data_IF_511215743598
#
_entry.id   IF_511215743598
#
_cell.length_a   1.000
_cell.length_b   1.000
_cell.length_c   1.000
_cell.angle_alpha   90.00
_cell.angle_beta   90.00
_cell.angle_gamma   90.00
#
_symmetry.space_group_name_H-M   'P 1'
#
loop_
_entity.id
_entity.type
_entity.pdbx_description
1 polymer ?
#
# COMPACT_ATOMS: atom_id res chain seq x y z
N UNK A 1 2.42 0.17 14.07
CA UNK A 1 2.05 1.08 13.61
C UNK A 1 2.98 2.14 12.24
N UNK A 2 3.77 2.87 13.07
CA UNK A 2 4.70 3.71 12.26
C UNK A 2 5.30 2.51 11.56
N UNK A 3 5.45 1.30 11.31
CA UNK A 3 6.15 0.29 10.59
C UNK A 3 5.08 0.51 9.18
N UNK A 4 4.17 0.65 9.58
CA UNK A 4 3.11 0.59 8.37
C UNK A 4 3.26 1.74 7.85
N UNK A 5 3.33 3.02 7.92
CA UNK A 5 3.45 4.53 7.97
C UNK A 5 4.82 4.17 6.63
N UNK A 6 5.52 3.63 7.40
CA UNK A 6 7.20 3.90 6.71
C UNK A 6 6.92 2.78 5.62
N UNK A 7 6.35 1.80 5.42
CA UNK A 7 6.27 0.41 4.75
C UNK A 7 4.92 1.06 3.31
N UNK A 8 4.61 2.04 3.45
CA UNK A 8 3.43 2.64 2.92
C UNK A 8 4.42 3.55 1.98
N UNK A 9 5.29 4.76 2.78
CA UNK A 9 5.89 5.62 2.35
C UNK A 9 7.17 4.90 1.38
N UNK A 10 7.46 4.00 1.70
CA UNK A 10 8.66 3.33 1.24
C UNK A 10 7.98 2.60 -0.18
N UNK A 11 6.87 1.87 0.18
CA UNK A 11 6.02 1.01 -1.53
C UNK A 11 5.20 2.32 -2.75
N UNK A 12 5.23 3.72 -1.98
CA UNK A 12 4.63 4.60 -2.81
C UNK A 12 5.51 5.74 -3.79
N UNK A 13 6.90 6.06 -3.12
CA UNK A 13 7.40 6.60 -3.17
C UNK A 13 8.77 6.31 -4.59
N UNK A 14 9.10 5.21 -4.48
CA UNK A 14 10.18 4.90 -4.29
C UNK A 14 10.32 3.71 -5.68
N UNK A 15 9.48 3.41 -6.41
CA UNK A 15 9.35 2.61 -7.54
C UNK A 15 10.04 3.48 -8.48
N UNK A 16 11.41 4.26 -8.11
CA UNK A 16 12.13 5.11 -9.05
C UNK A 16 12.79 3.43 -10.33
N UNK A 17 12.22 3.53 -11.74
CA UNK A 17 13.73 2.64 -12.19
C UNK A 17 14.13 3.73 -12.87
N UNK A 18 15.82 3.76 -12.55
CA UNK A 18 16.80 4.20 -13.24
C UNK A 18 17.61 3.11 -14.08
N UNK A 19 17.55 3.49 -15.44
CA UNK A 19 18.06 2.57 -16.22
C UNK A 19 17.45 0.62 -16.23
N UNK A 20 16.43 0.58 -15.95
CA UNK A 20 15.62 -0.57 -15.99
C UNK A 20 16.13 -1.23 -14.57
N UNK A 21 16.89 -0.68 -13.53
CA UNK A 21 17.03 -1.30 -11.96
C UNK A 21 15.45 -0.44 -11.19
N UNK A 22 14.84 -1.62 -10.78
CA UNK A 22 14.08 -0.73 -9.76
C UNK A 22 15.08 -0.65 -8.28
N UNK A 23 14.84 0.79 -7.71
CA UNK A 23 16.15 1.20 -6.89
C UNK A 23 15.57 0.80 -5.61
N UNK A 24 14.01 0.78 -5.35
CA UNK A 24 13.52 0.25 -3.99
C UNK A 24 12.26 -0.85 -4.23
N UNK A 25 12.18 -1.70 -4.26
CA UNK A 25 11.29 -2.65 -4.30
C UNK A 25 10.23 -2.88 -3.37
N UNK A 26 8.97 -2.55 -4.06
CA UNK A 26 8.03 -2.66 -3.36
C UNK A 26 7.69 -3.63 -2.10
N UNK A 27 8.41 -4.69 -2.76
CA UNK A 27 8.15 -6.01 -1.78
C UNK A 27 9.19 -5.82 -0.20
N UNK A 28 9.47 -4.43 -0.05
CA UNK A 28 10.09 -3.79 1.03
C UNK A 28 9.17 -3.81 1.84
N UNK A 29 8.19 -2.35 1.38
CA UNK A 29 7.35 -1.84 1.74
C UNK A 29 5.90 -2.84 2.14
N UNK A 30 5.85 -3.47 1.39
CA UNK A 30 4.92 -4.94 2.08
C UNK A 30 5.26 -5.49 3.22
N UNK A 31 6.51 -5.74 3.16
CA UNK A 31 7.31 -6.25 4.63
C UNK A 31 6.84 -6.10 5.79
N UNK A 32 7.75 -4.36 5.63
CA UNK A 32 7.73 -3.15 6.26
C UNK A 32 5.91 -2.78 7.09
N UNK A 33 4.92 -2.92 6.33
CA UNK A 33 3.49 -2.92 6.25
C UNK A 33 2.69 -4.68 7.21
N UNK A 34 3.67 -5.60 6.76
CA UNK A 34 3.16 -6.95 7.02
C UNK A 34 3.70 -6.99 8.84
N UNK A 35 5.67 -6.72 8.93
CA UNK A 35 5.04 -6.26 10.31
C UNK A 35 4.81 -5.01 11.20
N UNK A 36 4.69 -3.81 10.52
CA UNK A 36 3.58 -3.28 11.61
C UNK A 36 2.55 -3.77 11.94
N UNK A 37 1.66 -4.55 10.96
CA UNK A 37 0.27 -5.39 11.48
C UNK A 37 0.29 -6.03 12.40
N UNK A 38 1.09 -7.38 12.41
CA UNK A 38 1.73 -8.11 13.27
C UNK A 38 1.72 -7.47 14.76
N UNK A 39 2.54 -6.35 14.78
CA UNK A 39 2.85 -5.38 16.16
C UNK A 39 1.42 -5.02 16.64
N UNK A 40 1.02 -4.71 16.00
CA UNK A 40 -0.27 -3.70 16.54
C UNK A 40 -1.47 -4.60 17.23
N UNK A 41 -1.24 -5.08 18.07
CA UNK A 41 -2.34 -5.78 19.02
C UNK A 41 -3.70 -5.08 18.95
N UNK A 42 -4.42 -6.45 19.45
CA UNK A 42 -5.84 -5.39 19.83
C UNK A 42 -6.91 -5.28 18.46
N UNK A 43 -6.31 -5.36 17.34
CA UNK A 43 -7.17 -4.48 16.36
C UNK A 43 -7.18 -6.22 15.67
N UNK A 44 -8.63 -7.24 15.63
CA UNK A 44 -9.08 -8.54 15.26
C UNK A 44 -9.20 -8.29 13.44
N UNK A 45 -9.28 -7.21 12.72
CA UNK A 45 -8.88 -6.90 11.45
C UNK A 45 -7.38 -7.34 10.84
N UNK A 46 -6.67 -6.95 11.76
CA UNK A 46 -4.98 -7.07 11.30
C UNK A 46 -4.72 -8.51 11.86
N UNK A 47 -5.43 -9.19 13.05
CA UNK A 47 -5.10 -10.69 13.49
C UNK A 47 -5.62 -11.15 12.32
N UNK A 48 -6.45 -11.49 11.46
CA UNK A 48 -7.25 -11.99 10.45
C UNK A 48 -6.72 -11.73 9.25
N UNK A 49 -6.48 -10.70 8.74
CA UNK A 49 -5.68 -10.28 7.74
C UNK A 49 -4.42 -9.82 7.53
N UNK A 50 -3.76 -10.25 8.03
CA UNK A 50 -2.04 -10.07 8.32
C UNK A 50 -1.77 -10.80 7.35
N UNK A 51 -1.63 -11.59 6.85
CA UNK A 51 -1.71 -12.58 5.81
C UNK A 51 -1.46 -11.89 4.46
N UNK A 52 -2.47 -11.21 4.06
CA UNK A 52 -2.60 -10.50 2.82
C UNK A 52 -1.45 -9.92 2.42
N UNK A 53 -0.61 -8.61 3.31
CA UNK A 53 0.73 -7.69 3.44
C UNK A 53 1.89 -8.75 3.23
N UNK A 54 1.61 -10.27 3.45
CA UNK A 54 2.54 -11.18 3.82
C UNK A 54 2.22 -11.78 1.97
N UNK A 55 1.28 -11.93 1.48
CA UNK A 55 1.47 -12.38 -0.11
C UNK A 55 1.61 -11.35 -0.73
N UNK A 56 1.06 -10.22 -0.69
CA UNK A 56 1.45 -8.72 -1.42
C UNK A 56 2.91 -8.78 -1.27
N UNK A 57 3.99 -8.83 -0.38
CA UNK A 57 5.58 -9.40 -0.20
C UNK A 57 6.04 -10.55 -1.25
N UNK A 58 5.51 -11.32 -1.00
CA UNK A 58 5.67 -12.93 -1.57
C UNK A 58 5.70 -12.51 -3.42
N UNK A 59 4.78 -11.68 -3.46
CA UNK A 59 4.36 -12.03 -4.93
C UNK A 59 5.07 -10.66 -5.64
N UNK A 60 5.26 -9.51 -4.96
CA UNK A 60 5.92 -8.44 -5.63
C UNK A 60 7.84 -8.95 -5.29
N UNK A 61 8.16 -9.65 -4.29
CA UNK A 61 10.09 -10.06 -4.52
C UNK A 61 9.69 -10.71 -5.45
N UNK A 62 8.60 -12.38 -6.21
CA UNK A 62 8.76 -12.74 -7.14
C UNK A 62 9.30 -11.92 -8.21
N UNK A 63 8.20 -11.19 -8.43
CA UNK A 63 8.12 -10.20 -9.39
C UNK A 63 9.51 -9.91 -10.08
N UNK A 64 9.97 -8.98 -8.97
CA UNK A 64 11.27 -8.58 -9.13
C UNK A 64 12.28 -9.07 -9.59
N UNK A 65 12.12 -10.13 -8.53
CA UNK A 65 13.44 -11.26 -9.29
C UNK A 65 13.55 -12.09 -10.62
N UNK A 66 11.92 -11.94 -10.81
CA UNK A 66 11.75 -12.87 -12.28
C UNK A 66 11.95 -12.08 -13.43
N UNK A 67 11.60 -10.66 -13.25
CA UNK A 67 12.22 -9.24 -14.03
C UNK A 67 13.44 -8.73 -14.40
N UNK A 68 13.76 -8.88 -13.06
CA UNK A 68 15.36 -8.75 -12.83
C UNK A 68 16.22 -9.47 -13.51
N UNK A 69 15.57 -11.12 -13.73
CA UNK A 69 16.65 -12.13 -14.55
C UNK A 69 16.23 -11.92 -15.52
N UNK A 70 15.44 -11.65 -16.57
CA UNK A 70 14.75 -11.65 -17.43
C UNK A 70 14.65 -10.46 -18.15
N UNK A 71 15.45 -9.73 -18.50
CA UNK A 71 15.79 -8.46 -19.11
C UNK A 71 16.06 -8.89 -20.32
N UNK A 72 16.02 -9.87 -21.36
CA UNK A 72 16.51 -10.29 -22.57
C UNK A 72 15.14 -10.85 -23.21
N UNK A 73 14.03 -10.97 -22.71
CA UNK A 73 13.18 -11.79 -23.67
C UNK A 73 11.51 -11.05 -24.01
N UNK A 74 11.42 -10.56 -25.51
CA UNK A 74 9.89 -9.96 -26.24
C UNK A 74 9.02 -10.61 -25.62
N UNK A 75 8.97 -11.58 -24.71
CA UNK A 75 7.63 -12.30 -24.53
C UNK A 75 6.87 -11.10 -23.57
N UNK A 76 7.37 -10.88 -22.53
CA UNK A 76 7.22 -9.85 -21.15
C UNK A 76 6.17 -9.01 -21.72
N UNK A 77 5.34 -8.31 -22.47
CA UNK A 77 4.33 -7.53 -22.36
C UNK A 77 3.03 -7.58 -22.25
N UNK A 78 2.84 -9.25 -22.48
CA UNK A 78 1.41 -9.19 -21.78
C UNK A 78 1.38 -9.80 -20.80
N UNK A 79 2.47 -10.36 -20.07
CA UNK A 79 2.64 -10.65 -18.45
C UNK A 79 2.85 -9.77 -17.83
N UNK A 80 3.49 -8.75 -18.09
CA UNK A 80 3.93 -7.40 -17.20
C UNK A 80 2.69 -6.77 -16.84
N UNK A 81 1.77 -7.03 -17.60
CA UNK A 81 0.05 -6.32 -17.48
C UNK A 81 -0.74 -7.29 -16.62
N UNK A 82 -0.45 -8.56 -16.57
CA UNK A 82 -0.92 -9.29 -15.65
C UNK A 82 -0.27 -9.11 -14.29
N UNK A 83 1.07 -8.65 -14.36
CA UNK A 83 1.67 -8.54 -13.23
C UNK A 83 1.48 -7.36 -12.22
N UNK A 84 1.11 -6.23 -13.29
CA UNK A 84 0.53 -4.76 -12.96
C UNK A 84 -0.71 -4.97 -12.33
N UNK A 85 -1.52 -5.46 -12.75
CA UNK A 85 -2.84 -5.90 -11.91
C UNK A 85 -2.55 -6.09 -10.97
N UNK A 86 -2.28 -7.55 -11.01
CA UNK A 86 -2.82 -8.37 -9.71
C UNK A 86 -1.65 -7.32 -8.61
N UNK A 87 -0.78 -6.80 -8.37
CA UNK A 87 -0.16 -6.50 -7.98
C UNK A 87 -0.83 -4.72 -7.39
N UNK A 88 -1.70 -4.09 -8.21
CA UNK A 88 -2.37 -3.02 -8.06
C UNK A 88 -3.68 -3.60 -6.79
N UNK A 89 -4.39 -5.18 -7.72
CA UNK A 89 -5.08 -5.74 -6.24
C UNK A 89 -4.54 -5.94 -5.07
N UNK A 90 -3.60 -6.49 -5.10
CA UNK A 90 -2.52 -6.67 -3.81
C UNK A 90 -2.32 -5.20 -3.04
N UNK A 91 -1.78 -4.08 -3.50
CA UNK A 91 -1.99 -2.94 -3.22
C UNK A 91 -3.51 -2.34 -2.59
N UNK A 92 -4.38 -2.62 -3.13
CA UNK A 92 -5.77 -2.52 -3.06
C UNK A 92 -6.10 -2.54 -1.28
N UNK A 93 -6.16 -4.13 -1.86
CA UNK A 93 -6.43 -5.51 -0.16
C UNK A 93 -5.76 -4.78 1.15
N UNK A 94 -4.52 -4.46 0.48
CA UNK A 94 -3.62 -4.50 1.81
C UNK A 94 -3.67 -3.21 2.26
N UNK A 95 -3.89 -1.85 1.36
CA UNK A 95 -4.46 -0.72 1.62
C UNK A 95 -6.07 0.04 2.81
N UNK A 96 -6.55 -1.30 2.34
CA UNK A 96 -7.81 -1.09 2.66
C UNK A 96 -8.25 -2.10 4.24
N UNK A 97 -7.09 -3.48 4.06
CA UNK A 97 -6.65 -4.03 5.36
C UNK A 97 -6.73 -3.09 6.42
N UNK A 98 -5.59 -2.11 6.28
CA UNK A 98 -5.15 -0.75 6.86
C UNK A 98 -6.18 0.10 7.46
N UNK A 99 -6.87 0.64 6.51
CA UNK A 99 -8.21 1.31 7.04
C UNK A 99 -9.46 0.62 7.45
N UNK A 100 -9.21 -0.92 7.51
CA UNK A 100 -10.57 -1.28 8.23
C UNK A 100 -10.04 -1.46 9.72
N UNK A 101 -8.67 -1.93 9.69
CA UNK A 101 -8.33 -1.77 10.92
C UNK A 101 -8.20 -0.85 11.91
N UNK A 102 -8.33 0.54 11.55
CA UNK A 102 -8.28 2.14 12.18
C UNK A 102 -9.76 2.29 11.98
N UNK A 103 -10.91 1.54 11.27
CA UNK A 103 -12.37 2.40 11.84
C UNK A 103 -12.14 1.11 12.97
N UNK A 104 -11.90 -0.12 12.90
CA UNK A 104 -12.01 -0.81 14.19
C UNK A 104 -11.56 -0.47 15.41
N UNK A 105 -10.31 0.31 15.18
CA UNK A 105 -9.68 0.91 16.40
C UNK A 105 -10.63 2.11 17.11
N UNK A 106 -11.04 3.07 16.24
CA UNK A 106 -12.13 4.28 16.94
C UNK A 106 -13.31 3.91 17.20
N UNK A 107 -13.71 2.57 16.91
CA UNK A 107 -14.89 2.08 17.04
C UNK A 107 -14.91 1.88 18.54
N UNK A 108 -13.62 0.31 18.35
CA UNK A 108 -13.50 -0.24 19.86
C UNK A 108 -12.80 1.00 20.96
N UNK A 109 -12.39 1.98 20.81
CA UNK A 109 -12.11 3.06 21.41
C UNK A 109 -12.73 4.27 21.39
N UNK A 110 -13.66 4.30 20.97
CA UNK A 110 -14.70 5.17 21.23
C UNK A 110 -14.19 7.00 20.67
N UNK A 111 -12.93 6.89 20.45
CA UNK A 111 -12.25 8.19 19.88
C UNK A 111 -12.28 8.31 18.73
N UNK A 112 -12.58 9.82 18.39
CA UNK A 112 -12.89 10.13 16.59
C UNK A 112 -11.02 10.18 15.91
N UNK A 113 -10.66 9.12 15.38
CA UNK A 113 -9.39 8.74 15.03
C UNK A 113 -9.03 9.83 13.17
N UNK A 114 -10.56 10.19 12.57
CA UNK A 114 -10.68 10.32 11.17
C UNK A 114 -10.82 9.16 10.57
N UNK A 115 -11.12 7.93 10.82
CA UNK A 115 -10.76 6.74 9.78
C UNK A 115 -11.81 7.11 8.83
N UNK A 116 -13.03 7.79 8.80
CA UNK A 116 -13.80 8.05 7.51
C UNK A 116 -13.41 8.76 6.63
N UNK A 117 -12.14 9.95 7.05
CA UNK A 117 -11.03 10.46 6.00
C UNK A 117 -10.20 9.65 5.35
N UNK A 118 -10.16 8.65 6.24
CA UNK A 118 -9.05 7.89 5.82
C UNK A 118 -9.64 6.97 4.70
N UNK A 119 -10.88 6.34 4.79
CA UNK A 119 -11.42 5.46 3.91
C UNK A 119 -12.20 6.13 2.41
N UNK A 120 -11.81 7.60 2.48
CA UNK A 120 -12.54 8.49 1.73
C UNK A 120 -11.30 8.92 0.84
N UNK A 121 -10.16 9.01 1.15
CA UNK A 121 -8.73 8.94 0.56
C UNK A 121 -8.26 7.55 -0.20
N UNK A 122 -8.94 6.34 0.62
CA UNK A 122 -8.31 5.12 0.23
C UNK A 122 -9.15 4.88 -1.10
N UNK A 123 -10.70 5.44 -1.12
CA UNK A 123 -11.41 5.14 -2.25
C UNK A 123 -11.25 5.74 -3.40
N UNK A 124 -10.74 7.15 -3.27
CA UNK A 124 -10.12 8.40 -3.99
C UNK A 124 -9.37 7.64 -4.83
N UNK A 125 -7.83 7.12 -4.34
CA UNK A 125 -6.58 6.82 -4.47
C UNK A 125 -6.92 5.54 -5.28
N UNK A 126 -7.63 4.26 -5.18
CA UNK A 126 -8.42 3.43 -6.09
C UNK A 126 -8.76 3.78 -6.55
N UNK A 127 -9.78 4.12 -7.34
CA UNK A 127 -10.63 4.80 -8.31
C UNK A 127 -9.75 5.49 -9.36
N UNK A 128 -8.90 6.51 -8.76
CA UNK A 128 -8.18 6.91 -9.71
C UNK A 128 -6.62 6.24 -9.97
N UNK A 129 -6.35 5.07 -9.37
CA UNK A 129 -5.44 3.96 -10.00
C UNK A 129 -5.99 3.25 -10.63
N UNK A 130 -7.20 2.85 -10.91
CA UNK A 130 -8.20 1.76 -11.68
C UNK A 130 -8.50 2.45 -13.24
N UNK A 131 -9.10 3.64 -12.93
CA UNK A 131 -9.40 4.38 -14.14
C UNK A 131 -8.59 4.99 -15.15
N UNK A 132 -7.22 5.30 -14.33
CA UNK A 132 -6.13 5.77 -14.66
C UNK A 132 -5.09 4.75 -15.95
N UNK A 133 -5.10 3.05 -15.17
CA UNK A 133 -4.39 2.08 -15.64
C UNK A 133 -5.61 1.68 -17.01
N UNK A 134 -6.79 2.26 -16.83
CA UNK A 134 -7.42 1.51 -18.22
C UNK A 134 -7.31 2.62 -19.02
N UNK A 135 -7.42 4.05 -18.68
CA UNK A 135 -6.86 5.36 -19.82
C UNK A 135 -5.99 5.44 -20.01
N UNK A 136 -4.93 4.60 -19.93
CA UNK A 136 -3.86 5.30 -20.09
C UNK A 136 -3.81 3.46 -20.99
N UNK A 137 -4.24 2.55 -20.99
CA UNK A 137 -4.15 1.43 -22.02
C UNK A 137 -5.14 1.53 -22.96
N UNK A 138 -6.22 2.19 -22.69
CA UNK A 138 -7.39 2.58 -23.94
C UNK A 138 -6.40 3.76 -25.07
N UNK A 139 -5.97 4.79 -24.27
CA UNK A 139 -5.63 5.89 -25.56
C UNK A 139 -4.44 5.96 -25.97
N UNK A 140 -3.30 4.87 -25.18
CA UNK A 140 -1.75 5.23 -25.55
C UNK A 140 -0.84 6.11 -25.85
N UNK A 141 -1.43 7.10 -25.43
CA UNK A 141 -1.10 8.72 -24.94
C UNK A 141 -0.38 9.09 -23.96
N UNK A 142 1.08 9.50 -24.31
CA UNK A 142 1.84 10.13 -23.71
C UNK A 142 1.58 11.11 -22.26
N UNK A 143 0.56 11.88 -23.34
CA UNK A 143 -0.30 12.88 -22.11
C UNK A 143 -0.87 12.61 -21.15
N UNK A 144 -1.67 11.45 -21.24
CA UNK A 144 -2.64 10.59 -20.46
C UNK A 144 -2.33 10.09 -19.70
N UNK A 145 -1.12 9.45 -19.79
CA UNK A 145 0.07 8.74 -18.97
C UNK A 145 0.72 9.74 -18.10
N UNK A 146 1.33 10.78 -17.77
CA UNK A 146 1.85 11.70 -17.36
C UNK A 146 0.67 12.61 -16.49
N UNK A 147 -0.70 12.73 -16.77
CA UNK A 147 -2.09 13.00 -16.06
C UNK A 147 -2.07 11.81 -14.68
N UNK A 148 -2.30 11.02 -15.43
CA UNK A 148 -2.54 9.55 -14.72
C UNK A 148 -1.49 9.41 -13.29
N UNK A 149 0.26 9.69 -13.75
CA UNK A 149 1.03 9.78 -12.83
C UNK A 149 1.37 10.83 -11.81
N UNK A 150 0.31 12.15 -12.03
CA UNK A 150 0.68 13.31 -11.68
C UNK A 150 -0.40 13.21 -10.39
N UNK A 151 -1.68 12.59 -10.80
CA UNK A 151 -3.30 12.52 -10.41
C UNK A 151 -3.10 11.73 -9.21
N UNK A 152 -2.47 10.26 -10.03
CA UNK A 152 -2.06 9.43 -8.47
C UNK A 152 -0.93 9.24 -7.65
N UNK A 153 0.16 10.00 -7.97
CA UNK A 153 1.29 10.60 -6.29
C UNK A 153 0.44 11.73 -5.92
N UNK A 154 -1.09 12.52 -6.26
CA UNK A 154 -1.45 13.21 -5.52
C UNK A 154 -2.35 12.61 -4.57
N UNK A 155 -3.18 11.34 -5.00
CA UNK A 155 -4.28 10.84 -4.12
C UNK A 155 -3.44 10.10 -3.46
N UNK A 156 -2.59 9.39 -3.49
CA UNK A 156 -1.71 8.36 -2.45
C UNK A 156 -0.85 9.52 -1.41
N UNK A 157 -0.24 10.57 -1.70
CA UNK A 157 0.14 11.76 -0.83
C UNK A 157 -1.30 11.91 -0.08
N UNK A 158 -2.76 12.43 -0.26
CA UNK A 158 -3.34 12.75 0.49
C UNK A 158 -3.86 11.37 1.73
N UNK A 159 -3.62 10.15 0.87
CA UNK A 159 -4.11 8.95 1.85
C UNK A 159 -2.95 9.32 3.00
N UNK A 160 -1.94 8.97 3.05
CA UNK A 160 -0.49 9.37 3.82
C UNK A 160 -1.21 10.05 4.55
N UNK A 161 -0.94 11.08 4.06
CA UNK A 161 -1.71 12.87 4.94
C UNK A 161 -2.76 12.00 5.90
N UNK A 162 -3.95 11.66 5.28
CA UNK A 162 -4.90 11.10 6.17
C UNK A 162 -4.72 10.04 7.39
N UNK A 163 -3.80 9.27 6.48
CA UNK A 163 -3.08 8.01 7.96
C UNK A 163 -2.49 8.68 8.92
N UNK A 164 -1.40 9.32 8.51
CA UNK A 164 -0.46 10.32 9.62
C UNK A 164 -1.65 10.74 10.32
N UNK A 165 -2.41 11.76 10.14
CA UNK A 165 -3.93 12.00 11.00
C UNK A 165 -3.99 11.29 12.07
N UNK A 166 -4.67 9.99 11.58
CA UNK A 166 -5.06 8.89 12.33
C UNK A 166 -4.06 8.24 13.48
N UNK A 167 -2.58 8.45 13.10
CA UNK A 167 -1.52 8.11 13.66
C UNK A 167 -0.93 9.41 14.52
N UNK A 168 -1.50 9.96 14.72
CA UNK A 168 -1.23 11.81 15.35
C UNK A 168 -2.45 11.43 16.41
N UNK A 169 -3.80 11.30 16.16
CA UNK A 169 -4.77 10.96 17.32
C UNK A 169 -4.03 9.99 18.25
N UNK A 170 -3.48 8.54 17.59
CA UNK A 170 -3.65 7.32 18.98
C UNK A 170 -2.34 7.61 19.34
N UNK A 171 -1.50 8.63 19.20
CA UNK A 171 -0.15 8.59 20.14
C UNK A 171 -0.56 9.79 20.72
N UNK A 172 -1.34 10.89 20.68
CA UNK A 172 -1.58 12.11 21.27
C UNK A 172 -2.93 11.40 22.49
N UNK A 173 -3.53 10.66 22.04
CA UNK A 173 -5.12 10.11 23.04
C UNK A 173 -4.06 8.73 23.59
N UNK A 174 -2.73 8.40 23.44
CA UNK A 174 -2.76 7.13 24.70
C UNK A 174 -2.87 6.01 24.23
N UNK A 175 -3.46 5.55 23.29
CA UNK A 175 -3.95 5.02 22.63
C UNK A 175 -2.89 3.74 22.40
N UNK A 176 -2.81 2.49 23.54
CA UNK A 176 -1.79 1.35 23.85
C UNK A 176 -1.63 0.30 22.17
N UNK A 177 -1.61 0.54 21.49
CA UNK A 177 -1.36 -0.80 20.36
C UNK A 177 -0.64 -1.54 20.81
N UNK A 178 -0.73 -2.28 21.81
CA UNK A 178 0.40 -3.17 22.07
C UNK A 178 1.50 -3.98 21.31
N UNK A 179 2.88 -3.39 21.32
CA UNK A 179 3.71 -4.33 20.40
C UNK A 179 4.10 -5.87 21.34
N UNK A 180 4.23 -6.83 20.53
CA UNK A 180 4.27 -8.21 20.83
C UNK A 180 5.08 -8.00 22.01
N UNK A 181 5.27 -8.23 23.59
CA UNK A 181 5.65 -8.47 24.09
C UNK A 181 6.84 -9.86 24.19
N UNK A 182 7.93 -9.86 24.03
CA UNK A 182 9.18 -11.12 23.67
C UNK A 182 9.20 -11.85 24.96
N UNK A 183 7.99 -12.57 24.62
CA UNK A 183 7.85 -13.89 25.83
C UNK A 183 6.35 -14.36 25.39
N UNK A 184 7.02 -15.81 24.63
CA UNK A 184 6.48 -17.25 24.12
C UNK A 184 7.19 -17.84 23.53
#
# INVERSE_FOLDING_TARGET
MWMIFWGLLLFVFFDFRINGIVFTPDFVGFFLVWLGIIRCRGIQTFARYHWTALVACMFSGGQYVFTGFTEYTSYLGELELSFTLVRTVLQAVVTYVIVKGMVELETNTGQNLKSRGLFYAWLLMEVVSACGTVLTYLLDSLLVSIITIIVSVIGVVWYLVKFYQCLKMISRDGISVQPRSSKE
#
